data_IF_016137883552
#
_entry.id   IF_016137883552
#
_cell.length_a   1.000
_cell.length_b   1.000
_cell.length_c   1.000
_cell.angle_alpha   90.00
_cell.angle_beta   90.00
_cell.angle_gamma   90.00
#
_symmetry.space_group_name_H-M   'P 1'
#
loop_
_entity.id
_entity.type
_entity.pdbx_description
1 polymer ?
#
# COMPACT_ATOMS: atom_id res chain seq x y z
N UNK A 1 -18.14 -53.64 -12.34
CA UNK A 1 -18.82 -52.72 -13.11
C UNK A 1 -19.33 -51.64 -12.00
N UNK A 2 -19.64 -50.81 -12.55
CA UNK A 2 -20.18 -49.72 -11.46
C UNK A 2 -19.41 -48.92 -10.44
N UNK A 3 -18.96 -47.27 -11.30
CA UNK A 3 -18.10 -46.19 -10.86
C UNK A 3 -18.99 -45.08 -10.13
N UNK A 4 -18.07 -44.78 -9.03
CA UNK A 4 -18.84 -43.30 -8.64
C UNK A 4 -17.69 -42.48 -8.29
N UNK A 5 -17.40 -41.61 -9.18
CA UNK A 5 -17.37 -39.90 -9.10
C UNK A 5 -17.19 -39.25 -8.18
N UNK A 6 -16.32 -39.07 -9.11
CA UNK A 6 -15.62 -37.58 -8.12
C UNK A 6 -16.50 -36.08 -8.19
N UNK A 7 -16.55 -35.24 -6.98
CA UNK A 7 -16.53 -34.03 -7.16
C UNK A 7 -15.56 -33.20 -6.79
N UNK A 8 -14.72 -32.17 -8.21
CA UNK A 8 -13.89 -31.25 -8.34
C UNK A 8 -14.87 -30.22 -7.98
N UNK A 9 -14.12 -29.63 -7.02
CA UNK A 9 -14.38 -27.93 -6.58
C UNK A 9 -13.75 -27.54 -5.38
N UNK A 10 -12.35 -26.52 -6.09
CA UNK A 10 -12.02 -25.41 -5.34
C UNK A 10 -11.77 -24.80 -4.05
N UNK A 11 -10.92 -24.93 -3.05
CA UNK A 11 -10.60 -24.33 -1.99
C UNK A 11 -9.26 -23.75 -2.36
N UNK A 12 -8.48 -23.00 -3.40
CA UNK A 12 -7.72 -22.52 -3.14
C UNK A 12 -7.55 -21.52 -1.83
N UNK A 13 -7.17 -21.94 -0.57
CA UNK A 13 -7.11 -21.63 1.03
C UNK A 13 -5.42 -21.38 0.85
N UNK A 14 -4.90 -20.18 -0.39
CA UNK A 14 -3.41 -20.05 -0.18
C UNK A 14 -3.05 -19.42 0.90
N UNK A 15 -2.46 -20.16 1.74
CA UNK A 15 -1.64 -19.68 2.71
C UNK A 15 -0.85 -18.66 2.56
N UNK A 16 -1.57 -17.38 2.89
CA UNK A 16 -1.08 -15.93 2.73
C UNK A 16 -0.47 -16.43 3.87
N UNK A 17 1.34 -16.76 3.38
CA UNK A 17 2.53 -17.01 4.59
C UNK A 17 2.08 -15.56 5.77
N UNK A 18 2.06 -15.90 6.91
CA UNK A 18 1.82 -15.10 7.97
C UNK A 18 2.02 -14.37 8.01
N UNK A 19 1.44 -12.49 8.04
CA UNK A 19 1.64 -11.41 7.94
C UNK A 19 2.78 -11.35 9.13
N UNK A 20 4.32 -10.85 8.80
CA UNK A 20 5.07 -10.68 9.88
C UNK A 20 4.34 -10.03 11.30
N UNK A 21 4.59 -10.28 12.62
CA UNK A 21 3.67 -9.77 13.78
C UNK A 21 5.12 -9.55 14.62
N UNK A 22 4.81 -8.16 14.85
CA UNK A 22 5.52 -7.80 16.00
C UNK A 22 7.01 -6.49 16.32
N UNK A 23 6.86 -5.56 14.86
CA UNK A 23 6.98 -4.60 15.73
C UNK A 23 6.11 -3.37 15.73
N UNK A 24 6.31 -2.75 16.80
CA UNK A 24 5.61 -1.60 17.53
C UNK A 24 5.33 -0.93 16.32
N UNK A 25 3.63 -1.19 15.50
CA UNK A 25 3.00 -0.63 14.76
C UNK A 25 3.10 0.84 14.50
N UNK A 26 3.78 1.71 13.95
CA UNK A 26 3.71 2.89 14.58
C UNK A 26 2.62 3.69 14.32
N UNK A 27 2.51 4.56 15.50
CA UNK A 27 1.20 5.43 15.56
C UNK A 27 1.06 5.86 14.86
N UNK A 28 -0.16 6.68 13.56
CA UNK A 28 -1.00 7.46 12.51
C UNK A 28 0.21 8.47 12.69
N UNK A 29 0.63 9.19 14.30
CA UNK A 29 0.97 10.48 14.37
C UNK A 29 2.50 10.74 14.03
N UNK A 30 2.98 9.37 14.45
CA UNK A 30 4.62 8.89 14.09
C UNK A 30 5.00 8.40 12.55
N UNK A 31 3.55 7.95 11.49
CA UNK A 31 4.10 7.89 10.39
C UNK A 31 3.76 9.20 9.57
N UNK A 32 3.21 10.59 10.06
CA UNK A 32 2.75 11.46 9.55
C UNK A 32 3.91 12.35 9.95
N UNK A 33 4.38 12.34 11.07
CA UNK A 33 5.28 13.35 11.44
C UNK A 33 7.09 12.73 11.20
N UNK A 34 7.08 11.61 10.46
CA UNK A 34 7.86 10.85 9.76
C UNK A 34 7.56 11.24 8.60
N UNK A 35 6.67 11.25 7.63
CA UNK A 35 6.52 12.15 6.18
C UNK A 35 6.67 13.15 6.33
N UNK A 36 6.91 14.30 7.51
CA UNK A 36 6.68 15.46 6.99
C UNK A 36 8.55 15.76 7.56
N UNK A 37 9.05 15.25 8.27
CA UNK A 37 10.34 15.01 8.61
C UNK A 37 10.96 14.15 7.22
N UNK A 38 10.87 13.57 6.47
CA UNK A 38 11.29 13.06 5.35
C UNK A 38 11.70 14.12 4.31
N UNK A 39 12.64 13.78 3.53
CA UNK A 39 13.14 14.59 2.52
C UNK A 39 11.95 14.88 1.18
N UNK A 40 11.29 13.79 1.01
CA UNK A 40 10.20 13.38 0.55
C UNK A 40 8.68 14.22 0.96
N UNK A 41 8.50 15.12 2.02
CA UNK A 41 7.49 16.19 2.45
C UNK A 41 6.77 16.50 0.98
N UNK A 42 7.43 17.53 0.81
CA UNK A 42 6.87 18.09 -0.51
C UNK A 42 6.39 17.33 -1.59
N UNK A 43 6.32 16.34 -1.88
CA UNK A 43 5.88 14.86 -2.87
C UNK A 43 4.86 14.72 -2.21
N UNK A 44 4.80 14.16 -0.76
CA UNK A 44 3.99 13.26 -0.13
C UNK A 44 2.82 14.02 0.99
N UNK A 45 2.94 15.12 1.12
CA UNK A 45 2.11 16.14 2.45
C UNK A 45 0.94 16.49 1.54
N UNK A 46 0.94 16.82 0.20
CA UNK A 46 0.24 17.00 -0.74
C UNK A 46 -0.71 16.11 -1.32
N UNK A 47 -0.42 14.99 -1.59
CA UNK A 47 -1.21 13.91 -1.56
C UNK A 47 -2.28 13.42 0.01
N UNK A 48 -1.75 13.60 0.99
CA UNK A 48 -2.50 13.67 2.46
C UNK A 48 -3.45 14.78 2.41
N UNK A 49 -3.08 15.66 2.18
CA UNK A 49 -4.08 16.77 2.41
C UNK A 49 -5.25 16.75 1.06
N UNK A 50 -5.31 15.81 0.13
CA UNK A 50 -5.39 16.19 -1.58
C UNK A 50 -5.56 16.80 -1.97
N UNK A 51 -4.54 17.92 -1.62
CA UNK A 51 -3.77 18.78 -2.73
C UNK A 51 -3.12 18.36 -3.79
N UNK A 52 -3.43 17.11 -4.70
CA UNK A 52 -2.11 16.10 -5.25
C UNK A 52 -1.60 16.92 -6.02
N UNK A 53 -2.04 18.00 -6.85
CA UNK A 53 -1.73 19.02 -7.81
C UNK A 53 -0.71 19.78 -7.40
N UNK A 54 -0.36 19.84 -5.58
CA UNK A 54 0.50 20.67 -5.46
C UNK A 54 1.71 20.02 -5.33
N UNK A 55 1.63 18.65 -5.14
CA UNK A 55 3.00 17.62 -5.05
C UNK A 55 3.74 17.97 -6.31
N UNK A 56 5.28 18.17 -5.64
CA UNK A 56 5.97 18.32 -6.10
C UNK A 56 6.41 17.16 -7.32
N UNK A 57 5.71 16.07 -7.38
CA UNK A 57 5.75 15.17 -8.39
C UNK A 57 4.38 15.43 -9.56
N UNK A 58 4.49 15.80 -10.98
CA UNK A 58 3.45 15.93 -11.76
C UNK A 58 2.88 14.46 -11.80
N UNK A 59 1.43 14.51 -11.48
CA UNK A 59 0.46 13.08 -11.25
C UNK A 59 -0.53 13.65 -12.47
N UNK A 60 -0.83 12.29 -13.37
CA UNK A 60 -1.96 12.36 -14.27
C UNK A 60 -3.27 12.43 -14.19
N UNK A 61 -3.90 11.93 -12.83
CA UNK A 61 -5.15 12.21 -11.73
C UNK A 61 -4.88 11.59 -10.56
N UNK A 62 -5.68 11.89 -9.76
CA UNK A 62 -6.21 11.91 -8.36
C UNK A 62 -5.70 10.35 -7.97
N UNK A 63 -6.27 9.33 -8.62
CA UNK A 63 -6.10 7.84 -8.58
C UNK A 63 -4.63 7.47 -9.15
N UNK A 64 -3.73 8.25 -9.82
CA UNK A 64 -1.90 8.08 -9.80
C UNK A 64 -1.62 8.42 -8.93
N UNK A 65 -2.25 9.67 -8.30
CA UNK A 65 -1.76 10.46 -6.88
C UNK A 65 -1.91 9.20 -5.46
N UNK A 66 -3.00 9.18 -5.44
CA UNK A 66 -3.51 8.26 -4.39
C UNK A 66 -2.62 6.64 -4.45
N UNK A 67 -2.92 6.07 -5.80
CA UNK A 67 -2.14 5.13 -5.85
C UNK A 67 0.08 5.34 -5.45
N UNK A 68 0.56 6.16 -5.69
CA UNK A 68 1.35 6.63 -5.22
C UNK A 68 1.23 6.87 -4.15
N UNK A 69 0.47 7.38 -2.87
CA UNK A 69 0.76 8.02 -1.32
C UNK A 69 0.64 6.49 -0.71
N UNK A 70 -0.18 5.21 -1.74
CA UNK A 70 -0.26 3.69 -0.96
C UNK A 70 1.04 3.10 -0.78
N UNK A 71 1.79 3.18 -1.70
CA UNK A 71 3.34 2.82 -2.40
C UNK A 71 4.21 3.85 -0.91
N UNK A 72 4.10 5.05 -1.12
CA UNK A 72 4.99 5.55 0.02
C UNK A 72 4.49 5.01 1.52
N UNK A 73 3.32 5.27 1.94
CA UNK A 73 2.72 4.20 3.01
C UNK A 73 2.93 3.42 3.32
N UNK A 74 3.42 1.94 2.34
CA UNK A 74 3.98 0.69 2.28
C UNK A 74 5.21 0.73 2.78
N UNK A 75 6.02 1.56 2.00
CA UNK A 75 7.13 2.10 2.57
C UNK A 75 7.45 2.02 3.93
N UNK A 76 6.98 3.20 4.95
CA UNK A 76 6.59 3.76 5.96
C UNK A 76 6.25 3.20 6.98
N UNK A 77 5.39 2.15 6.30
CA UNK A 77 5.02 1.01 7.06
C UNK A 77 5.40 -0.53 7.53
N UNK A 78 6.95 -0.52 6.54
CA UNK A 78 6.80 -1.57 6.61
C UNK A 78 6.35 -2.99 6.11
N UNK A 79 5.37 -2.72 4.81
CA UNK A 79 4.36 -3.28 4.06
C UNK A 79 3.27 -4.07 4.92
N UNK A 80 3.31 -3.21 6.47
CA UNK A 80 2.16 -3.99 7.16
C UNK A 80 1.13 -3.33 6.56
N UNK A 81 0.11 -4.12 5.54
CA UNK A 81 -0.82 -4.35 5.43
C UNK A 81 -2.41 -3.83 6.34
N UNK A 82 -2.57 -3.94 7.32
CA UNK A 82 -3.16 -3.37 8.73
C UNK A 82 -2.91 -2.03 8.66
N UNK A 83 -1.40 -1.26 8.65
CA UNK A 83 -1.42 -0.04 9.06
C UNK A 83 -1.45 0.92 7.74
N UNK A 84 -0.76 -0.08 6.81
CA UNK A 84 -1.32 0.67 5.40
C UNK A 84 -2.78 0.98 4.58
N UNK A 85 -3.55 0.07 5.48
CA UNK A 85 -5.11 0.36 5.15
C UNK A 85 -5.28 1.10 6.17
N UNK A 86 -5.27 1.51 7.39
CA UNK A 86 -5.96 2.45 8.34
C UNK A 86 -5.21 3.10 8.41
N UNK A 87 -4.04 3.87 7.46
CA UNK A 87 -3.80 5.30 7.45
C UNK A 87 -4.03 5.56 5.56
N UNK A 88 -4.74 4.78 4.77
CA UNK A 88 -5.29 4.85 3.24
C UNK A 88 -6.50 5.67 3.91
N UNK A 89 -7.30 5.00 4.91
CA UNK A 89 -8.37 5.15 5.17
C UNK A 89 -8.55 6.46 6.01
N UNK A 90 -7.48 6.81 6.72
CA UNK A 90 -7.72 8.22 7.43
C UNK A 90 -6.93 9.64 6.24
N UNK A 91 -6.42 8.97 4.86
CA UNK A 91 -5.62 10.16 4.20
C UNK A 91 -7.50 10.56 3.07
N UNK A 92 -8.09 9.16 3.46
CA UNK A 92 -9.52 9.10 2.65
C UNK A 92 -9.33 8.77 0.77
N UNK A 93 -8.62 7.88 0.77
CA UNK A 93 -8.47 7.16 0.03
C UNK A 93 -9.03 6.33 -0.60
N UNK A 94 -10.12 5.91 0.47
CA UNK A 94 -11.38 4.91 0.28
C UNK A 94 -12.20 5.07 -0.51
N UNK A 95 -12.41 6.07 -1.04
CA UNK A 95 -13.45 7.00 -2.22
C UNK A 95 -12.72 6.29 -3.51
N UNK A 96 -11.12 5.61 -3.61
CA UNK A 96 -10.51 5.23 -5.00
C UNK A 96 -10.00 3.89 -5.15
N UNK A 97 -9.85 3.11 -3.28
CA UNK A 97 -9.55 2.10 -3.16
C UNK A 97 -10.13 1.22 -2.19
N UNK A 98 -10.64 -0.36 -2.48
CA UNK A 98 -11.04 -0.92 -1.16
C UNK A 98 -9.85 -1.77 -0.42
N UNK A 99 -10.21 -2.78 0.17
CA UNK A 99 -9.15 -2.71 1.23
C UNK A 99 -8.15 -4.40 0.76
N UNK A 100 -8.92 -4.67 -0.58
CA UNK A 100 -8.14 -6.13 -1.10
C UNK A 100 -7.30 -4.80 -1.96
N UNK A 101 -8.17 -4.19 -3.43
CA UNK A 101 -7.17 -3.46 -4.05
C UNK A 101 -5.53 -2.33 -3.28
N UNK A 102 -6.21 -2.07 -2.09
CA UNK A 102 -5.09 -1.39 -0.99
C UNK A 102 -3.86 -2.73 -1.10
N UNK A 103 -4.19 -3.73 -0.20
CA UNK A 103 -3.33 -5.10 -0.29
C UNK A 103 -2.53 -5.74 -1.73
N UNK A 104 -3.04 -5.15 -2.92
CA UNK A 104 -2.32 -5.67 -3.90
C UNK A 104 -1.86 -4.25 -4.41
N UNK A 105 -1.86 -3.48 -4.11
CA UNK A 105 -0.84 -2.24 -4.25
C UNK A 105 0.43 -2.52 -3.32
N UNK A 106 0.29 -2.73 -1.79
CA UNK A 106 1.27 -2.78 -1.02
C UNK A 106 1.89 -4.45 -1.78
N UNK A 107 1.29 -5.22 -2.24
CA UNK A 107 2.13 -6.53 -2.84
C UNK A 107 3.04 -6.19 -3.93
N UNK A 108 2.61 -5.30 -4.90
CA UNK A 108 3.56 -4.42 -5.62
C UNK A 108 4.65 -3.26 -5.45
N UNK A 109 4.01 -2.86 -4.15
CA UNK A 109 5.30 -1.84 -3.25
C UNK A 109 6.40 -2.68 -2.90
N UNK A 110 5.93 -4.12 -2.43
CA UNK A 110 7.06 -4.34 -1.58
C UNK A 110 7.97 -5.84 -2.90
N UNK A 111 7.38 -6.08 -3.67
CA UNK A 111 8.07 -6.57 -4.80
C UNK A 111 8.91 -5.52 -5.82
N UNK A 112 8.65 -4.47 -6.36
CA UNK A 112 9.00 -3.44 -6.57
C UNK A 112 10.43 -2.79 -5.61
N UNK A 113 10.24 -2.49 -4.63
CA UNK A 113 11.22 -2.42 -3.45
C UNK A 113 12.14 -3.09 -2.72
N UNK A 114 11.88 -4.50 -2.49
CA UNK A 114 12.32 -5.24 -1.75
C UNK A 114 13.25 -5.98 -2.99
N UNK A 115 12.63 -6.52 -4.17
CA UNK A 115 13.40 -7.00 -5.26
C UNK A 115 14.44 -6.85 -5.57
N UNK A 116 14.47 -5.12 -5.89
CA UNK A 116 16.33 -4.74 -6.72
C UNK A 116 15.89 -3.18 -6.81
N UNK A 117 16.84 -2.58 -6.35
CA UNK A 117 16.98 -1.17 -6.59
C UNK A 117 16.16 0.01 -7.20
N UNK A 118 15.64 0.17 -6.07
CA UNK A 118 14.46 1.97 -6.82
C UNK A 118 16.26 2.89 -7.97
N UNK A 119 16.15 2.08 -9.03
CA UNK A 119 16.79 2.55 -10.10
C UNK A 119 16.06 4.05 -10.92
N UNK A 120 16.00 4.65 -10.10
CA UNK A 120 15.54 6.16 -10.58
C UNK A 120 16.43 6.31 -11.84
N UNK A 121 14.98 6.24 -12.88
CA UNK A 121 15.49 7.37 -14.07
C UNK A 121 15.76 8.43 -13.85
N UNK A 122 16.78 9.04 -14.02
CA UNK A 122 17.37 10.51 -14.11
C UNK A 122 16.82 11.31 -15.21
#
# INVERSE_FOLDING_TARGET
>A
MSSQQSPTTVGHAQKRSATPSRDPLFTPGEVEATIHRASNSDRVVPLLEGNWEDSSRAYKSPEEAARALIFDLAWWCDYRYSQVREMAWQAGLGQFYNGEEIDDIVDVAHSVQDGDSYAYPV
#
